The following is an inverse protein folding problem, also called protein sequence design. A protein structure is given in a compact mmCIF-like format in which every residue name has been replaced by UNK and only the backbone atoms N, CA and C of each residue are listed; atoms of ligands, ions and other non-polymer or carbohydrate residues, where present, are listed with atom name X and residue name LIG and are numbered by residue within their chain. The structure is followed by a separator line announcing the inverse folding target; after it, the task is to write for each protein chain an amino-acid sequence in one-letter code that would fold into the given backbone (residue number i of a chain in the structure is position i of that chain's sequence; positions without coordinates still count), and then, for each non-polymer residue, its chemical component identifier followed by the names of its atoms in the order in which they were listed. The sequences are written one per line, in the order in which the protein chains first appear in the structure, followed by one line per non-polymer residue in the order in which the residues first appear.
data_IF_470089473380
#
_entry.id   IF_470089473380
#
_cell.length_a   1.000
_cell.length_b   1.000
_cell.length_c   1.000
_cell.angle_alpha   90.00
_cell.angle_beta   90.00
_cell.angle_gamma   90.00
#
_symmetry.space_group_name_H-M   'P 1'
#
loop_
_entity.id
_entity.type
_entity.pdbx_description
1 polymer ?
#
# COMPACT_ATOMS: atom_id res chain seq x y z
N UNK A 1 -4.29 -7.46 0.39
CA UNK A 1 -3.55 -8.19 1.90
C UNK A 1 -4.17 -8.00 2.55
N UNK A 2 -4.46 -9.09 3.21
CA UNK A 2 -4.89 -9.19 5.04
C UNK A 2 -3.78 -9.74 5.74
N UNK A 3 -3.44 -9.23 7.05
CA UNK A 3 -3.01 -10.50 8.03
C UNK A 3 -3.34 -10.03 9.36
N UNK A 4 -3.87 -11.15 10.07
CA UNK A 4 -4.59 -11.27 11.39
C UNK A 4 -5.59 -10.64 11.09
N UNK A 5 -6.49 -10.68 10.07
CA UNK A 5 -7.45 -9.71 10.05
C UNK A 5 -7.73 -8.16 9.83
N UNK A 6 -6.25 -7.31 9.99
CA UNK A 6 -5.96 -6.43 9.31
C UNK A 6 -5.44 -6.26 8.15
N UNK A 7 -5.63 -5.20 7.36
CA UNK A 7 -5.48 -4.83 5.95
C UNK A 7 -3.90 -4.17 6.15
N UNK A 8 -3.12 -4.76 5.71
CA UNK A 8 -1.69 -4.27 5.38
C UNK A 8 -1.48 -3.31 4.30
N UNK A 9 -2.38 -4.15 2.92
CA UNK A 9 -1.95 -3.18 1.51
C UNK A 9 -2.97 -3.65 0.40
N UNK A 10 -2.68 -2.85 -0.52
CA UNK A 10 -3.44 -3.37 -1.73
C UNK A 10 -2.37 -3.39 -3.31
N UNK A 11 -2.49 -4.00 -3.95
CA UNK A 11 -1.56 -3.76 -4.89
C UNK A 11 -2.63 -4.22 -6.36
N UNK A 12 -2.79 -3.85 -7.39
CA UNK A 12 -3.49 -3.68 -8.55
C UNK A 12 -2.52 -3.76 -9.56
N UNK A 13 -2.70 -5.05 -10.62
CA UNK A 13 -2.21 -4.78 -11.69
C UNK A 13 -2.64 -5.44 -12.84
N UNK A 14 -2.31 -4.45 -13.81
CA UNK A 14 -3.67 -4.29 -15.08
C UNK A 14 -3.13 -5.90 -15.76
N UNK A 15 -2.34 -6.38 -15.82
CA UNK A 15 -1.64 -7.18 -16.73
C UNK A 15 -0.91 -8.53 -15.82
N UNK A 16 -1.89 -10.03 -15.93
CA UNK A 16 -1.27 -11.18 -15.72
C UNK A 16 0.52 -11.59 -15.52
N UNK A 17 0.40 -11.45 -16.73
CA UNK A 17 2.10 -11.11 -17.59
C UNK A 17 3.20 -10.35 -16.26
N UNK A 18 2.83 -9.20 -16.13
CA UNK A 18 3.64 -8.56 -15.40
C UNK A 18 3.37 -8.97 -13.71
N UNK A 19 2.34 -9.04 -12.98
CA UNK A 19 1.72 -9.59 -11.73
C UNK A 19 2.95 -11.05 -11.97
N UNK A 20 2.85 -11.54 -12.57
CA UNK A 20 3.76 -13.37 -12.37
C UNK A 20 5.17 -12.57 -12.21
N UNK A 21 5.88 -12.02 -12.57
CA UNK A 21 7.04 -11.44 -12.52
C UNK A 21 7.40 -10.61 -11.28
N UNK A 22 6.30 -9.91 -10.50
CA UNK A 22 6.05 -9.48 -9.62
C UNK A 22 5.51 -9.93 -8.47
N UNK A 23 4.95 -10.67 -8.47
CA UNK A 23 4.59 -11.98 -7.15
C UNK A 23 5.53 -12.40 -6.46
N UNK A 24 6.80 -12.88 -6.64
CA UNK A 24 7.69 -13.09 -5.36
C UNK A 24 7.94 -11.67 -4.99
N UNK A 25 8.19 -11.02 -5.11
CA UNK A 25 8.74 -9.57 -4.72
C UNK A 25 7.11 -8.63 -3.72
N UNK A 26 6.38 -8.78 -4.34
CA UNK A 26 5.26 -8.71 -3.53
C UNK A 26 4.62 -9.46 -2.21
N UNK A 27 4.72 -10.66 -2.80
CA UNK A 27 4.78 -11.74 -1.21
C UNK A 27 6.20 -11.79 -0.65
N UNK A 28 7.30 -11.05 -0.74
CA UNK A 28 8.18 -11.04 0.29
C UNK A 28 8.47 -9.44 0.94
N UNK A 29 7.83 -8.49 0.48
CA UNK A 29 7.22 -7.48 0.89
C UNK A 29 5.89 -7.17 1.66
N UNK A 30 5.26 -7.98 1.86
CA UNK A 30 3.75 -8.01 2.57
C UNK A 30 4.25 -9.03 3.42
N UNK A 31 5.28 -10.41 3.42
CA UNK A 31 5.79 -10.88 4.33
C UNK A 31 6.36 -10.27 5.40
N UNK A 32 7.29 -9.44 5.25
CA UNK A 32 8.10 -8.41 5.95
C UNK A 32 7.25 -7.07 6.54
N UNK A 33 6.35 -6.86 5.95
CA UNK A 33 5.26 -6.08 6.88
C UNK A 33 4.49 -6.86 7.71
N UNK A 34 4.09 -7.82 7.50
CA UNK A 34 3.70 -8.85 8.48
C UNK A 34 4.22 -9.09 9.52
N UNK A 35 5.46 -9.08 9.34
CA UNK A 35 6.53 -9.77 10.65
C UNK A 35 6.85 -8.38 11.83
N UNK A 36 6.04 -6.99 11.10
CA UNK A 36 6.33 -6.41 11.96
C UNK A 36 5.22 -5.41 12.74
N UNK A 37 3.97 -5.97 12.04
CA UNK A 37 2.49 -5.98 12.82
C UNK A 37 2.99 -6.33 14.15
N UNK A 38 2.56 -5.69 15.22
CA UNK A 38 2.44 -6.49 16.65
C UNK A 38 0.84 -7.09 16.60
N UNK A 39 0.58 -8.40 17.03
CA UNK A 39 -0.97 -8.98 17.32
C UNK A 39 -1.19 -8.43 18.03
N UNK A 40 -2.32 -7.28 16.93
CA UNK A 40 -3.81 -7.14 18.24
C UNK A 40 -5.15 -8.30 17.60
N UNK A 41 -5.65 -8.79 18.50
CA UNK A 41 -6.93 -9.65 18.64
C UNK A 41 -7.91 -8.66 18.02
N UNK A 42 -8.23 -8.75 16.72
CA UNK A 42 -9.61 -8.28 15.85
C UNK A 42 -10.43 -9.16 15.63
N UNK A 43 -11.67 -8.78 16.76
CA UNK A 43 -13.10 -9.96 16.14
C UNK A 43 -14.23 -9.11 14.88
N UNK A 44 -13.40 -8.59 13.56
CA UNK A 44 -14.40 -8.22 12.70
C UNK A 44 -13.68 -8.65 12.30
N UNK A 45 -15.53 -9.08 10.48
CA UNK A 45 -15.52 -9.70 9.74
C UNK A 45 -14.24 -9.22 8.66
N UNK A 46 -13.52 -10.08 7.89
CA UNK A 46 -12.56 -9.51 7.15
C UNK A 46 -12.76 -8.64 6.00
N UNK A 47 -14.34 -8.87 5.69
CA UNK A 47 -14.27 -8.21 3.90
C UNK A 47 -15.23 -6.51 4.62
N UNK A 48 -15.36 -6.25 6.02
CA UNK A 48 -15.64 -5.15 6.65
C UNK A 48 -14.44 -4.13 6.78
N UNK A 49 -13.63 -4.64 6.83
CA UNK A 49 -12.16 -3.83 7.07
C UNK A 49 -11.40 -3.57 5.63
N UNK A 50 -11.69 -4.59 4.53
CA UNK A 50 -11.03 -4.07 3.00
C UNK A 50 -11.88 -3.20 2.82
N UNK A 51 -13.26 -3.35 2.85
CA UNK A 51 -14.05 -1.96 2.18
C UNK A 51 -13.73 -0.57 2.62
N UNK A 52 -13.61 -0.93 4.27
CA UNK A 52 -13.36 0.70 4.85
C UNK A 52 -11.89 1.26 4.61
N UNK A 53 -10.64 0.13 4.04
CA UNK A 53 -9.47 0.91 3.65
C UNK A 53 -9.63 1.19 2.22
N UNK A 54 -10.32 0.50 1.66
CA UNK A 54 -10.28 0.91 0.14
C UNK A 54 -10.95 2.07 0.32
N UNK A 55 -12.38 2.62 1.01
CA UNK A 55 -12.96 4.02 1.08
C UNK A 55 -12.12 4.98 1.58
N UNK A 56 -11.00 4.50 2.66
CA UNK A 56 -10.16 5.48 3.16
C UNK A 56 -8.90 6.16 2.35
N UNK A 57 -8.42 4.48 1.38
CA UNK A 57 -7.50 5.11 0.27
C UNK A 57 -8.14 6.24 -1.28
N UNK A 58 -9.60 5.87 -1.32
CA UNK A 58 -10.60 6.62 -2.22
C UNK A 58 -10.25 8.40 -1.64
N UNK A 59 -10.32 8.55 -0.41
CA UNK A 59 -10.26 9.82 0.41
C UNK A 59 -9.20 10.38 0.58
N UNK A 60 -7.83 9.82 0.12
CA UNK A 60 -6.72 10.56 0.26
C UNK A 60 -6.71 11.81 -0.56
N UNK A 61 -5.78 12.73 -0.28
CA UNK A 61 -5.23 13.38 -0.71
C UNK A 61 -3.94 13.08 -2.34
N UNK A 62 -4.75 13.74 -3.60
CA UNK A 62 -3.82 13.61 -4.95
C UNK A 62 -2.98 14.03 -4.94
N UNK A 63 -1.59 14.01 -6.12
CA UNK A 63 -0.88 14.98 -6.42
C UNK A 63 -0.63 13.90 -7.97
N UNK A 64 -0.79 14.71 -9.07
CA UNK A 64 -0.30 14.02 -10.43
C UNK A 64 0.51 14.38 -11.05
N UNK A 65 1.41 13.62 -11.36
CA UNK A 65 2.77 14.22 -12.03
C UNK A 65 2.91 13.27 -13.72
N UNK A 66 3.07 14.50 -14.89
CA UNK A 66 3.60 13.51 -15.76
C UNK A 66 4.60 12.49 -15.51
N UNK A 67 4.74 11.39 -16.29
CA UNK A 67 5.46 10.16 -15.50
C UNK A 67 6.67 10.40 -17.10
N UNK A 68 7.95 9.59 -16.75
CA UNK A 68 8.69 9.76 -17.21
C UNK A 68 8.64 8.81 -18.70
N UNK A 69 8.08 7.95 -18.53
CA UNK A 69 7.44 7.33 -19.72
C UNK A 69 6.13 7.88 -20.10
N UNK A 70 5.35 6.53 -20.71
CA UNK A 70 4.11 6.93 -21.25
C UNK A 70 3.03 6.72 -19.73
N UNK A 71 2.23 8.01 -19.69
CA UNK A 71 1.44 8.09 -18.65
C UNK A 71 1.18 9.11 -17.06
N UNK A 72 0.65 8.86 -16.54
CA UNK A 72 0.68 9.72 -15.38
C UNK A 72 0.71 9.16 -14.24
N UNK A 73 1.20 9.28 -13.07
CA UNK A 73 2.07 9.08 -11.81
C UNK A 73 1.26 9.99 -10.50
N UNK A 74 0.46 9.32 -10.00
CA UNK A 74 -0.63 9.91 -9.04
C UNK A 74 -0.03 9.50 -7.25
N UNK A 75 0.21 10.06 -7.04
CA UNK A 75 0.42 9.81 -5.53
C UNK A 75 -0.72 10.47 -4.08
N UNK A 76 -0.76 9.34 -3.87
CA UNK A 76 -1.66 9.56 -2.40
C UNK A 76 -1.32 9.82 -1.06
N UNK A 77 -1.70 11.01 -0.43
CA UNK A 77 -1.57 11.08 0.87
C UNK A 77 -3.03 11.16 1.87
N UNK A 78 -2.85 10.62 2.75
CA UNK A 78 -3.45 9.91 3.79
C UNK A 78 -3.11 10.34 5.02
N UNK A 79 -4.29 10.57 6.26
CA UNK A 79 -3.38 10.13 7.74
C UNK A 79 -2.75 9.18 7.88
N UNK A 80 -3.06 8.14 7.00
CA UNK A 80 -3.27 6.82 8.40
C UNK A 80 -2.69 5.70 6.92
N UNK A 81 -2.90 6.24 5.37
CA UNK A 81 -2.62 5.38 4.29
C UNK A 81 -2.06 6.33 3.26
N UNK A 82 -1.15 5.54 2.59
CA UNK A 82 -0.38 6.41 1.40
C UNK A 82 -0.15 5.47 0.26
N UNK A 83 -0.27 6.10 -0.93
CA UNK A 83 -0.44 5.14 -2.30
C UNK A 83 0.21 5.83 -3.65
N UNK A 84 0.70 5.37 -4.41
CA UNK A 84 0.58 5.46 -5.97
C UNK A 84 -0.16 4.75 -7.06
N UNK A 85 -0.15 5.51 -8.28
CA UNK A 85 -0.80 4.77 -9.30
C UNK A 85 -0.29 5.33 -10.35
N UNK A 86 -0.12 4.34 -11.53
CA UNK A 86 0.20 4.66 -12.75
C UNK A 86 -0.71 4.62 -13.71
N UNK A 87 -0.87 5.61 -13.90
CA UNK A 87 -2.30 5.40 -15.49
C UNK A 87 -1.43 5.85 -16.87
N UNK A 88 -2.41 5.20 -17.61
CA UNK A 88 -2.15 5.15 -18.79
C UNK A 88 -3.11 5.11 -19.69
N UNK A 89 -3.81 6.22 -20.51
CA UNK A 89 -5.22 6.13 -21.23
C UNK A 89 -6.24 5.89 -20.42
N UNK A 90 -6.23 6.34 -19.41
CA UNK A 90 -7.59 6.25 -18.39
C UNK A 90 -7.42 4.96 -17.65
N UNK A 91 -6.64 3.88 -17.76
CA UNK A 91 -6.22 2.57 -17.35
C UNK A 91 -5.39 2.42 -16.04
N UNK A 92 -5.45 2.24 -15.14
CA UNK A 92 -4.55 1.92 -14.03
C UNK A 92 -3.89 0.41 -14.11
N UNK A 93 -2.46 1.09 -14.62
CA UNK A 93 -1.21 0.08 -14.79
C UNK A 93 -0.94 -0.71 -13.87
N UNK A 94 -0.67 -0.02 -12.92
CA UNK A 94 -0.25 -0.39 -11.17
C UNK A 94 -0.94 0.53 -10.46
N UNK A 95 -0.88 0.17 -9.20
CA UNK A 95 -1.77 0.36 -8.37
C UNK A 95 -1.15 0.07 -6.74
N UNK A 96 -0.72 0.88 -5.41
CA UNK A 96 -0.08 0.42 -4.97
C UNK A 96 -0.24 1.35 -3.31
N UNK A 97 -1.06 0.65 -2.39
CA UNK A 97 -1.37 1.52 -1.03
C UNK A 97 -1.28 0.58 0.06
N UNK A 98 -0.68 1.58 1.12
CA UNK A 98 -0.24 0.89 2.49
C UNK A 98 -0.96 1.43 3.95
N UNK A 99 -0.91 0.77 4.93
CA UNK A 99 -1.15 1.87 5.86
C UNK A 99 0.50 2.09 6.23
N UNK A 100 0.97 3.20 6.79
CA UNK A 100 1.58 4.24 7.39
C UNK A 100 1.30 4.50 9.08
N UNK A 101 2.35 5.09 9.58
CA UNK A 101 2.14 5.75 10.95
C UNK A 101 2.98 7.13 10.59
N UNK A 102 2.55 8.05 11.56
CA UNK A 102 2.67 9.49 11.30
C UNK A 102 4.42 9.32 11.62
N UNK A 103 5.27 8.23 12.11
CA UNK A 103 6.75 8.37 12.30
C UNK A 103 7.13 7.39 10.95
N UNK A 104 6.74 7.38 9.97
CA UNK A 104 6.56 6.40 8.91
C UNK A 104 7.00 7.56 7.32
N UNK A 105 6.44 8.39 7.51
CA UNK A 105 5.19 10.13 6.48
C UNK A 105 6.87 10.43 6.50
N UNK A 106 7.75 10.83 7.17
CA UNK A 106 9.17 11.98 7.00
C UNK A 106 9.72 11.13 6.41
N UNK A 107 10.40 11.25 4.76
CA UNK A 107 11.31 11.23 4.22
C UNK A 107 10.81 9.72 3.28
N UNK A 108 12.20 9.55 2.33
CA UNK A 108 12.18 8.40 1.25
C UNK A 108 11.99 7.23 2.65
N UNK A 109 11.23 6.07 1.61
CA UNK A 109 10.82 5.13 2.07
C UNK A 109 11.84 4.36 2.94
N UNK A 110 11.99 4.05 4.35
CA UNK A 110 12.78 3.71 5.07
C UNK A 110 12.83 2.09 5.21
N UNK A 111 14.07 2.09 5.16
CA UNK A 111 14.54 0.22 5.08
C UNK A 111 14.18 -0.51 6.10
N UNK A 112 13.67 -1.52 6.06
CA UNK A 112 13.14 -2.64 6.97
C UNK A 112 13.27 -1.93 8.88
N UNK A 113 14.62 -2.10 8.70
CA UNK A 113 15.42 -1.85 10.27
C UNK A 113 14.78 -0.72 11.24
N UNK A 114 14.81 0.57 9.90
CA UNK A 114 14.03 1.30 10.50
C UNK A 114 12.72 2.03 10.79
N UNK A 115 11.71 1.22 9.64
CA UNK A 115 10.66 0.80 9.88
C UNK A 115 9.94 -0.03 11.61
N UNK A 116 10.58 -0.79 11.59
CA UNK A 116 10.54 -1.53 12.85
C UNK A 116 10.66 -0.76 13.64
N UNK A 117 11.60 0.41 13.79
CA UNK A 117 11.72 1.39 15.06
C UNK A 117 10.16 2.27 14.98
N UNK A 118 9.66 2.88 14.03
CA UNK A 118 8.41 3.85 13.69
C UNK A 118 7.07 2.55 14.61
N UNK A 119 7.58 1.05 14.75
CA UNK A 119 6.42 0.60 15.14
C UNK A 119 6.10 -0.09 16.70
N UNK A 120 7.76 0.06 17.19
CA UNK A 120 7.39 -0.37 18.19
C UNK A 120 7.14 0.93 19.58
N UNK A 121 6.90 2.26 19.50
CA UNK A 121 5.92 3.12 19.95
C UNK A 121 4.82 2.88 20.31
#
# INVERSE_FOLDING_TARGET
VLFDGEVVGLDIVSRESAYKVLHAKLVKSYAMEAILQKKENAAKSKNDKAKAFIKEASSCGEKKYESVGNGWDYRYEGKKVVGSALLYQKKVIHMAFFRVTEGEKVGPMAGYSRRRGFRTD
#
